data_IF_474580450444
#
_entry.id   IF_474580450444
#
_cell.length_a   1.000
_cell.length_b   1.000
_cell.length_c   1.000
_cell.angle_alpha   90.00
_cell.angle_beta   90.00
_cell.angle_gamma   90.00
#
_symmetry.space_group_name_H-M   'P 1'
#
loop_
_entity.id
_entity.type
_entity.pdbx_description
1 polymer ?
#
# COMPACT_ATOMS: atom_id res chain seq x y z
N UNK A 1 13.65 40.95 12.62
CA UNK A 1 14.43 39.46 12.79
C UNK A 1 13.35 38.62 12.53
N UNK A 2 13.14 37.87 11.73
CA UNK A 2 12.07 36.68 11.85
C UNK A 2 12.81 35.44 12.58
N UNK A 3 12.72 35.43 13.87
CA UNK A 3 13.26 34.01 14.40
C UNK A 3 12.97 33.02 13.16
N UNK A 4 13.78 32.42 13.29
CA UNK A 4 13.65 30.69 12.25
C UNK A 4 13.99 29.47 13.58
N UNK A 5 13.48 29.60 13.82
CA UNK A 5 13.23 29.17 15.23
C UNK A 5 11.99 27.96 15.16
N UNK A 6 11.62 26.85 14.90
CA UNK A 6 10.49 26.08 14.77
C UNK A 6 9.60 26.24 15.80
N UNK A 7 8.40 27.24 15.96
CA UNK A 7 7.55 26.87 17.27
C UNK A 7 6.32 25.84 16.68
N UNK A 8 5.55 25.64 18.37
CA UNK A 8 4.40 24.76 18.38
C UNK A 8 3.30 25.29 17.12
N UNK A 9 3.28 27.16 17.49
CA UNK A 9 2.36 27.53 16.57
C UNK A 9 2.43 27.56 15.08
N UNK A 10 3.52 27.64 14.92
CA UNK A 10 4.06 27.28 13.21
C UNK A 10 3.48 26.05 13.00
N UNK A 11 3.60 25.20 13.55
CA UNK A 11 3.60 23.80 13.64
C UNK A 11 1.80 23.41 13.21
N UNK A 12 1.17 24.56 14.22
CA UNK A 12 -0.53 24.43 14.17
C UNK A 12 -0.22 25.03 12.76
N UNK A 13 -0.12 25.87 12.47
CA UNK A 13 -0.37 26.68 11.25
C UNK A 13 -0.13 25.62 10.06
N UNK A 14 0.97 25.02 9.90
CA UNK A 14 1.28 24.18 8.94
C UNK A 14 0.45 23.17 8.65
N UNK A 15 -0.25 22.43 10.20
CA UNK A 15 -1.84 21.66 9.97
C UNK A 15 -2.58 22.41 9.45
N UNK A 16 -2.77 23.34 9.49
CA UNK A 16 -4.56 24.07 8.89
C UNK A 16 -3.63 24.45 7.12
N UNK A 17 -2.63 24.68 6.74
CA UNK A 17 -2.32 25.10 5.46
C UNK A 17 -2.29 23.66 4.80
N UNK A 18 -1.78 22.46 5.35
CA UNK A 18 -2.18 21.14 4.86
C UNK A 18 -3.38 20.85 4.67
N UNK A 19 -4.52 21.12 5.24
CA UNK A 19 -5.73 21.09 5.24
C UNK A 19 -6.22 21.74 3.65
N UNK A 20 -5.79 23.07 3.96
CA UNK A 20 -5.87 24.07 3.18
C UNK A 20 -5.91 23.20 1.47
N UNK A 21 -5.33 22.53 1.46
CA UNK A 21 -4.00 22.23 0.47
C UNK A 21 -4.44 20.74 0.02
N UNK A 22 -5.91 20.42 0.49
CA UNK A 22 -6.84 18.98 0.40
C UNK A 22 -5.53 17.62 0.99
N UNK A 23 -4.85 17.74 1.89
CA UNK A 23 -4.21 16.72 1.68
C UNK A 23 -4.79 15.48 2.88
N UNK A 24 -4.82 14.70 2.62
CA UNK A 24 -5.56 13.03 3.43
C UNK A 24 -5.48 13.48 4.66
N UNK A 25 -5.69 12.88 6.05
CA UNK A 25 -5.42 13.01 7.06
C UNK A 25 -4.81 12.13 7.30
N UNK A 26 -4.48 10.76 6.82
CA UNK A 26 -3.24 10.38 6.88
C UNK A 26 -2.08 10.31 6.63
N UNK A 27 -2.15 11.59 5.43
CA UNK A 27 -0.56 12.59 5.22
C UNK A 27 -0.44 13.42 6.11
N UNK A 28 -1.39 13.87 7.00
CA UNK A 28 -1.32 15.12 7.76
C UNK A 28 -1.00 14.49 8.69
N UNK A 29 -1.25 13.31 9.79
CA UNK A 29 -0.99 12.74 10.52
C UNK A 29 0.64 12.54 10.29
N UNK A 30 1.29 11.79 9.48
CA UNK A 30 2.35 11.33 8.80
C UNK A 30 3.13 12.68 8.68
N UNK A 31 2.79 13.77 7.86
CA UNK A 31 3.96 14.89 7.80
C UNK A 31 3.86 15.89 9.56
N UNK A 32 3.06 15.91 9.83
CA UNK A 32 2.95 16.35 11.35
C UNK A 32 4.10 15.40 12.26
N UNK A 33 3.80 14.11 12.53
CA UNK A 33 4.62 13.44 13.22
C UNK A 33 6.34 13.29 12.76
N UNK A 34 6.44 13.68 11.24
CA UNK A 34 7.76 13.79 11.15
C UNK A 34 8.56 15.00 11.45
N UNK A 35 7.25 16.27 11.33
CA UNK A 35 7.95 17.74 11.66
C UNK A 35 8.32 17.37 12.81
N UNK A 36 7.39 16.80 13.90
CA UNK A 36 7.47 17.06 15.59
C UNK A 36 8.84 16.43 15.80
N UNK A 37 9.06 15.10 14.67
CA UNK A 37 10.36 14.66 15.51
C UNK A 37 11.36 15.19 14.77
N UNK A 38 11.71 16.13 14.05
CA UNK A 38 12.90 17.28 13.41
C UNK A 38 12.54 18.14 14.18
N UNK A 39 11.66 18.83 14.38
CA UNK A 39 12.06 19.90 15.83
C UNK A 39 12.45 19.27 17.02
N UNK A 40 11.90 18.42 17.68
CA UNK A 40 12.56 18.12 18.63
C UNK A 40 14.28 17.75 18.61
N UNK A 41 14.80 17.17 17.40
CA UNK A 41 16.26 17.32 16.71
C UNK A 41 16.87 18.17 16.58
N UNK A 42 16.09 19.83 15.94
CA UNK A 42 16.57 20.84 16.40
C UNK A 42 16.89 21.67 17.16
N UNK A 43 16.08 21.16 19.07
CA UNK A 43 16.23 21.45 19.85
C UNK A 43 16.63 22.84 19.88
N UNK A 44 15.58 23.84 19.48
CA UNK A 44 15.18 25.01 19.53
C UNK A 44 16.43 26.02 18.89
N UNK A 45 17.38 25.06 18.06
CA UNK A 45 18.09 25.92 16.68
C UNK A 45 17.24 26.45 15.71
N UNK A 46 17.45 27.49 15.00
CA UNK A 46 17.18 28.52 13.59
C UNK A 46 17.61 27.38 12.92
N UNK A 47 16.43 27.03 12.07
CA UNK A 47 16.56 26.29 10.64
C UNK A 47 17.35 27.08 9.66
N UNK A 48 18.05 25.99 9.05
CA UNK A 48 19.29 26.66 8.32
C UNK A 48 19.56 25.92 7.01
N UNK A 49 19.61 25.96 6.18
CA UNK A 49 20.69 24.98 5.37
C UNK A 49 21.28 23.90 5.71
N UNK A 50 22.45 24.12 6.47
CA UNK A 50 23.51 23.39 7.01
C UNK A 50 22.54 22.62 7.76
N UNK A 51 21.41 22.64 9.15
CA UNK A 51 20.77 21.97 9.74
C UNK A 51 19.73 21.13 8.62
N UNK A 52 19.38 21.41 8.14
CA UNK A 52 18.19 20.76 7.06
C UNK A 52 18.95 19.43 6.28
N UNK A 53 20.30 19.43 5.96
CA UNK A 53 21.16 18.82 5.49
C UNK A 53 21.66 17.88 6.31
N UNK A 54 22.05 18.50 7.63
CA UNK A 54 22.54 17.51 9.25
C UNK A 54 21.21 16.37 9.60
N UNK A 55 19.80 17.05 9.30
CA UNK A 55 19.06 16.05 9.54
C UNK A 55 18.92 15.12 8.94
N UNK A 56 18.99 15.58 7.50
CA UNK A 56 19.56 13.95 6.48
C UNK A 56 20.23 13.40 6.55
N UNK A 57 21.13 13.76 6.62
CA UNK A 57 22.71 12.97 7.84
C UNK A 57 22.59 12.12 8.95
N UNK A 58 21.72 12.56 9.76
CA UNK A 58 21.25 11.93 11.34
C UNK A 58 20.14 10.79 10.85
N UNK A 59 19.28 10.42 10.02
CA UNK A 59 18.30 9.89 9.46
C UNK A 59 19.09 8.90 8.73
N UNK A 60 20.42 9.19 8.07
CA UNK A 60 21.39 8.14 7.28
C UNK A 60 21.82 7.07 8.37
N UNK A 61 22.28 7.87 9.32
CA UNK A 61 23.57 7.06 10.57
C UNK A 61 22.68 6.38 11.45
N UNK A 62 21.51 7.11 11.56
CA UNK A 62 20.19 6.30 12.26
C UNK A 62 19.66 4.48 11.55
N UNK A 63 20.45 4.55 10.19
CA UNK A 63 20.15 3.01 9.81
C UNK A 63 18.66 3.38 9.20
N UNK A 64 18.01 4.80 8.67
CA UNK A 64 16.81 4.55 8.55
C UNK A 64 16.78 4.24 6.64
N UNK A 65 15.62 3.15 6.55
CA UNK A 65 15.57 2.54 5.03
C UNK A 65 15.16 4.51 4.08
N UNK A 66 15.78 4.22 2.79
CA UNK A 66 15.75 5.44 1.94
C UNK A 66 14.62 6.04 1.43
N UNK A 67 14.05 5.47 1.71
CA UNK A 67 12.05 5.79 1.00
C UNK A 67 11.66 6.16 2.47
N UNK A 68 12.22 5.72 3.55
CA UNK A 68 11.82 6.25 5.07
C UNK A 68 12.04 7.54 5.49
N UNK A 69 13.20 8.03 4.62
CA UNK A 69 14.46 8.88 4.88
C UNK A 69 13.46 9.58 3.90
N UNK A 70 13.45 9.75 3.17
CA UNK A 70 12.78 10.66 1.50
C UNK A 70 11.51 10.50 2.13
N UNK A 71 10.51 9.92 2.62
CA UNK A 71 9.16 10.79 2.79
C UNK A 71 9.58 11.69 4.24
N UNK A 72 10.09 11.20 5.16
CA UNK A 72 10.59 12.78 6.05
C UNK A 72 11.08 13.79 5.33
N UNK A 73 11.95 13.93 4.31
CA UNK A 73 12.42 15.27 3.77
C UNK A 73 11.24 15.90 2.87
N UNK A 74 10.28 14.55 2.23
CA UNK A 74 9.18 15.15 2.09
C UNK A 74 8.34 15.89 2.85
N UNK A 75 7.79 15.49 3.67
CA UNK A 75 7.17 16.69 4.95
C UNK A 75 7.94 17.57 4.99
N UNK A 76 9.35 18.07 5.61
CA UNK A 76 10.38 18.55 5.97
C UNK A 76 10.37 19.49 4.46
N UNK A 77 10.36 19.18 3.48
CA UNK A 77 10.53 20.71 2.30
C UNK A 77 9.12 21.21 2.33
N UNK A 78 8.16 20.50 2.62
CA UNK A 78 6.93 21.07 2.48
C UNK A 78 6.20 21.76 3.96
N UNK A 79 7.15 21.88 5.17
CA UNK A 79 7.10 22.72 5.87
C UNK A 79 8.46 23.52 5.47
N UNK A 80 9.26 23.99 4.93
CA UNK A 80 10.28 25.10 4.64
C UNK A 80 9.86 25.75 3.55
N UNK A 81 8.99 25.50 2.55
CA UNK A 81 8.15 25.72 1.59
C UNK A 81 7.22 26.62 2.03
N UNK A 82 6.47 26.38 3.06
CA UNK A 82 5.08 26.76 3.91
C UNK A 82 5.74 27.92 4.83
N UNK A 83 6.99 27.82 5.29
CA UNK A 83 7.90 29.32 5.97
C UNK A 83 8.40 30.02 5.70
N UNK A 84 8.07 29.96 3.87
CA UNK A 84 9.31 30.90 2.95
C UNK A 84 10.56 30.36 3.32
N UNK A 85 11.07 28.87 3.86
CA UNK A 85 12.30 29.06 3.60
C UNK A 85 12.75 27.76 2.55
N UNK A 86 12.09 28.00 1.21
CA UNK A 86 12.57 27.13 0.39
C UNK A 86 13.88 27.00 -0.31
N UNK A 87 14.90 27.75 0.41
CA UNK A 87 16.19 28.17 0.16
C UNK A 87 16.76 26.71 0.60
N UNK A 88 16.38 26.64 2.14
CA UNK A 88 16.66 25.57 3.50
C UNK A 88 16.13 23.77 2.37
N UNK A 89 15.29 23.63 1.51
CA UNK A 89 14.91 22.43 1.13
C UNK A 89 16.33 21.70 0.75
N UNK A 90 16.39 20.77 1.29
CA UNK A 90 16.91 19.54 0.98
C UNK A 90 16.85 18.14 -0.66
N UNK A 91 17.79 17.89 -1.08
CA UNK A 91 17.52 16.57 -2.12
C UNK A 91 17.30 15.50 -1.19
N UNK A 92 16.61 14.93 -1.84
CA UNK A 92 15.83 13.37 -1.74
C UNK A 92 17.46 12.61 -2.00
N UNK A 93 17.49 11.52 -1.55
CA UNK A 93 18.43 10.27 -1.74
C UNK A 93 18.07 9.79 -2.78
N UNK A 94 18.87 9.85 -3.96
CA UNK A 94 19.14 8.53 -4.74
C UNK A 94 18.96 7.43 -4.61
N UNK A 95 17.68 6.74 -4.86
CA UNK A 95 17.94 5.23 -4.98
C UNK A 95 17.56 4.71 -6.13
N UNK A 96 18.23 3.71 -6.47
CA UNK A 96 18.54 3.00 -7.70
C UNK A 96 17.26 2.09 -7.21
N UNK A 97 16.47 2.46 -8.47
CA UNK A 97 15.20 1.38 -8.50
C UNK A 97 15.58 -0.17 -8.36
N UNK A 98 14.94 -0.93 -7.64
CA UNK A 98 15.49 -2.19 -7.48
C UNK A 98 14.99 -3.21 -8.94
N UNK A 99 16.20 -3.40 -9.37
CA UNK A 99 16.25 -4.13 -10.54
C UNK A 99 15.83 -5.63 -10.41
N UNK A 100 16.21 -5.97 -9.16
CA UNK A 100 15.31 -7.92 -9.04
C UNK A 100 14.19 -8.01 -7.72
N UNK A 101 13.25 -8.75 -7.44
CA UNK A 101 12.85 -8.85 -6.84
C UNK A 101 13.62 -9.85 -5.69
N UNK A 102 12.91 -9.76 -4.49
CA UNK A 102 13.25 -10.90 -3.42
C UNK A 102 12.09 -11.76 -3.59
N UNK A 103 12.42 -13.39 -4.04
CA UNK A 103 11.10 -14.22 -4.47
C UNK A 103 11.53 -14.80 -3.40
N UNK A 104 11.80 -14.28 -1.64
CA UNK A 104 11.73 -14.89 -0.39
C UNK A 104 10.22 -14.03 0.10
N UNK A 105 9.97 -13.02 -0.50
CA UNK A 105 8.89 -12.17 0.09
C UNK A 105 7.90 -12.07 -0.80
N UNK A 106 8.00 -13.05 -2.01
CA UNK A 106 7.04 -12.94 -2.50
C UNK A 106 5.57 -14.72 -2.24
N UNK A 107 4.83 -14.49 -2.59
CA UNK A 107 3.44 -14.84 -2.40
C UNK A 107 3.26 -15.77 -3.72
N UNK A 108 3.30 -17.15 -3.62
CA UNK A 108 3.54 -18.25 -4.73
C UNK A 108 2.03 -18.53 -4.99
N UNK A 109 1.52 -18.85 -6.30
CA UNK A 109 0.07 -19.68 -6.12
C UNK A 109 -0.28 -20.93 -5.72
N UNK A 110 0.12 -22.09 -5.27
CA UNK A 110 0.65 -22.70 -4.18
C UNK A 110 0.73 -22.27 -3.07
N UNK A 111 1.00 -21.51 -2.13
CA UNK A 111 0.86 -20.71 -0.87
C UNK A 111 -0.31 -20.24 -0.77
N UNK A 112 -0.58 -19.72 -2.07
CA UNK A 112 -1.96 -18.51 -1.68
C UNK A 112 -3.24 -19.88 -1.90
N UNK A 113 -2.97 -20.92 -2.65
CA UNK A 113 -4.21 -22.25 -2.69
C UNK A 113 -4.37 -22.72 -1.28
N UNK A 114 -2.65 -23.41 -0.67
CA UNK A 114 -3.19 -23.83 0.74
C UNK A 114 -3.44 -22.86 2.18
N UNK A 115 -3.24 -21.23 1.80
CA UNK A 115 -3.95 -20.81 2.51
C UNK A 115 -5.57 -20.54 2.33
N UNK A 116 -6.08 -20.64 1.20
CA UNK A 116 -7.66 -21.19 1.13
C UNK A 116 -8.21 -22.28 1.47
N UNK A 117 -7.54 -23.46 1.25
CA UNK A 117 -7.96 -25.00 1.35
C UNK A 117 -7.91 -25.19 3.18
N UNK A 118 -6.78 -24.71 3.45
CA UNK A 118 -6.85 -24.10 5.15
C UNK A 118 -7.69 -23.48 5.68
N UNK A 119 -8.04 -22.25 5.00
CA UNK A 119 -9.63 -21.19 5.83
C UNK A 119 -10.97 -22.43 5.63
N UNK A 120 -10.64 -23.31 4.42
CA UNK A 120 -11.90 -24.00 4.44
C UNK A 120 -11.96 -25.08 5.43
N UNK A 121 -11.10 -26.05 5.65
CA UNK A 121 -10.67 -27.20 6.65
C UNK A 121 -11.12 -26.30 7.80
N UNK A 122 -10.99 -25.03 8.28
CA UNK A 122 -11.01 -24.39 9.56
C UNK A 122 -12.42 -24.17 9.69
N UNK A 123 -12.82 -24.53 8.83
CA UNK A 123 -14.46 -23.18 9.06
C UNK A 123 -14.72 -21.74 9.01
N UNK A 124 -13.19 -20.93 8.59
CA UNK A 124 -12.81 -19.33 8.10
C UNK A 124 -13.59 -19.19 7.03
N UNK A 125 -15.11 -19.69 6.58
CA UNK A 125 -15.59 -19.26 5.12
C UNK A 125 -15.18 -17.33 5.02
N UNK A 126 -15.70 -16.62 6.27
CA UNK A 126 -15.19 -15.26 6.17
C UNK A 126 -14.00 -14.52 5.34
N UNK A 127 -12.98 -15.39 6.40
CA UNK A 127 -11.94 -15.12 6.06
C UNK A 127 -10.81 -15.88 4.41
N UNK A 128 -11.62 -16.96 4.38
CA UNK A 128 -11.28 -17.66 3.13
C UNK A 128 -11.56 -16.90 1.53
N UNK A 129 -12.85 -16.66 1.96
CA UNK A 129 -13.50 -15.38 0.93
C UNK A 129 -13.28 -14.03 0.65
N UNK A 130 -12.68 -13.16 1.82
CA UNK A 130 -11.77 -12.13 1.60
C UNK A 130 -10.58 -12.36 1.33
N UNK A 131 -9.99 -13.55 1.84
CA UNK A 131 -8.78 -13.77 1.29
C UNK A 131 -8.74 -13.90 -0.48
N UNK A 132 -9.62 -14.62 -1.12
CA UNK A 132 -10.40 -14.88 -1.95
C UNK A 132 -10.68 -13.72 -2.71
N UNK A 133 -11.21 -12.89 -2.36
CA UNK A 133 -11.63 -11.63 -3.30
C UNK A 133 -10.37 -10.52 -3.49
N UNK A 134 -9.91 -10.34 -2.81
CA UNK A 134 -8.49 -9.84 -2.38
C UNK A 134 -7.27 -10.29 -3.93
N UNK A 135 -7.43 -11.73 -4.18
CA UNK A 135 -6.37 -12.35 -4.39
C UNK A 135 -7.08 -12.46 -5.91
N UNK A 136 -8.22 -12.63 -6.64
CA UNK A 136 -8.82 -12.60 -7.90
C UNK A 136 -9.05 -11.15 -8.26
N UNK A 137 -8.75 -10.18 -7.31
CA UNK A 137 -9.16 -8.67 -8.09
C UNK A 137 -8.15 -7.79 -7.65
N UNK A 138 -7.46 -8.06 -6.86
CA UNK A 138 -6.56 -7.32 -6.55
C UNK A 138 -7.02 -5.44 -6.01
N UNK A 139 -8.13 -5.88 -4.95
CA UNK A 139 -8.80 -4.66 -4.57
C UNK A 139 -7.67 -4.53 -3.31
N UNK A 140 -7.35 -2.86 -2.73
CA UNK A 140 -6.85 -2.52 -1.96
C UNK A 140 -7.80 -3.10 -0.32
N UNK A 141 -6.57 -3.11 0.74
CA UNK A 141 -7.48 -3.77 2.13
C UNK A 141 -8.50 -2.93 2.56
N UNK A 142 -8.32 -1.16 2.14
CA UNK A 142 -8.84 -0.07 2.84
C UNK A 142 -10.04 0.06 1.94
N UNK A 143 -10.25 -1.27 0.32
CA UNK A 143 -11.23 -0.86 -0.45
C UNK A 143 -12.24 -1.81 0.06
N UNK A 144 -12.07 -3.25 1.06
CA UNK A 144 -12.54 -4.03 1.36
C UNK A 144 -14.08 -4.08 1.66
N UNK A 145 -14.54 -2.78 1.90
CA UNK A 145 -16.00 -2.09 2.35
C UNK A 145 -16.86 -2.24 1.15
N UNK A 146 -16.13 -1.69 0.19
CA UNK A 146 -16.87 -1.64 -1.19
C UNK A 146 -17.56 -3.08 -2.16
N UNK A 147 -16.38 -4.43 -1.45
CA UNK A 147 -17.47 -5.42 -1.60
C UNK A 147 -18.57 -5.50 -0.98
N UNK A 148 -19.85 -5.02 -1.39
CA UNK A 148 -21.10 -5.32 -0.93
C UNK A 148 -22.26 -6.45 -1.77
N UNK A 149 -23.29 -5.89 -1.21
CA UNK A 149 -24.36 -7.16 -1.83
C UNK A 149 -24.52 -6.48 -3.31
N UNK A 150 -24.34 -5.44 -3.19
CA UNK A 150 -25.57 -4.63 -4.44
C UNK A 150 -23.84 -4.78 -5.77
N UNK A 151 -22.86 -4.45 -5.25
CA UNK A 151 -21.50 -4.83 -6.19
C UNK A 151 -21.18 -6.02 -6.33
N UNK A 152 -21.45 -6.97 -5.48
CA UNK A 152 -22.08 -8.64 -6.43
C UNK A 152 -22.61 -9.36 -7.25
N UNK A 153 -23.76 -8.29 -6.74
CA UNK A 153 -25.20 -8.41 -8.19
C UNK A 153 -24.95 -7.56 -9.39
N UNK A 154 -24.06 -6.42 -9.45
CA UNK A 154 -23.73 -6.06 -10.49
C UNK A 154 -22.29 -6.37 -11.40
N UNK A 155 -21.65 -7.20 -10.99
CA UNK A 155 -20.67 -7.89 -11.03
C UNK A 155 -19.20 -6.97 -10.90
N UNK A 156 -19.50 -5.59 -10.40
CA UNK A 156 -18.36 -4.25 -10.22
C UNK A 156 -18.84 -3.75 -8.91
N UNK A 157 -17.53 -3.31 -8.37
CA UNK A 157 -17.54 -2.51 -7.36
C UNK A 157 -16.88 -1.35 -7.85
N UNK A 158 -18.00 0.17 -7.13
CA UNK A 158 -17.76 1.27 -7.68
C UNK A 158 -17.23 2.13 -6.31
N UNK A 159 -15.59 2.43 -6.48
CA UNK A 159 -15.01 2.70 -5.24
C UNK A 159 -14.54 4.45 -5.38
N UNK A 160 -15.06 5.12 -4.72
CA UNK A 160 -15.17 6.39 -4.49
C UNK A 160 -14.01 6.90 -3.03
N UNK A 161 -12.80 7.09 -3.20
CA UNK A 161 -12.00 7.24 -2.14
C UNK A 161 -10.91 8.24 -2.33
N UNK A 162 -10.94 9.73 -1.60
CA UNK A 162 -9.67 10.44 -2.02
C UNK A 162 -9.88 11.23 -3.37
N UNK A 163 -11.07 11.35 -3.42
CA UNK A 163 -11.47 11.74 -4.79
C UNK A 163 -11.01 11.18 -6.17
N UNK A 164 -10.70 10.25 -6.16
CA UNK A 164 -10.65 9.14 -7.23
C UNK A 164 -11.98 8.35 -7.14
N UNK A 165 -12.24 7.94 -8.36
CA UNK A 165 -13.58 6.77 -8.99
C UNK A 165 -12.85 5.92 -9.81
N UNK A 166 -13.05 4.74 -9.15
CA UNK A 166 -12.42 3.30 -9.91
C UNK A 166 -13.49 2.24 -9.87
N UNK A 167 -13.62 2.03 -10.90
CA UNK A 167 -14.42 0.61 -10.82
C UNK A 167 -13.73 -0.50 -10.81
N UNK A 168 -13.53 -1.62 -9.76
CA UNK A 168 -13.33 -2.98 -10.14
C UNK A 168 -13.99 -3.71 -10.63
N UNK A 169 -14.00 -4.99 -11.38
CA UNK A 169 -14.17 -5.80 -11.78
C UNK A 169 -14.51 -7.19 -11.06
N UNK A 170 -15.56 -7.88 -10.72
CA UNK A 170 -15.50 -8.86 -9.76
C UNK A 170 -16.01 -9.93 -10.59
N UNK A 171 -15.00 -11.11 -10.73
CA UNK A 171 -15.15 -12.26 -11.77
C UNK A 171 -16.81 -13.24 -10.82
N UNK A 172 -17.45 -13.65 -12.18
CA UNK A 172 -18.87 -14.16 -11.86
C UNK A 172 -18.98 -15.29 -10.55
N UNK A 173 -17.60 -15.95 -10.82
CA UNK A 173 -17.56 -17.07 -10.06
C UNK A 173 -17.37 -16.55 -8.22
N UNK A 174 -16.35 -15.52 -8.27
CA UNK A 174 -16.53 -14.66 -6.69
C UNK A 174 -18.28 -14.04 -6.67
N UNK A 175 -18.57 -13.68 -7.30
CA UNK A 175 -19.87 -12.73 -7.13
C UNK A 175 -21.21 -13.87 -6.47
N UNK A 176 -20.81 -15.18 -6.96
CA UNK A 176 -21.93 -16.05 -6.59
C UNK A 176 -21.17 -16.61 -5.41
N UNK A 177 -20.22 -16.46 -4.71
CA UNK A 177 -19.80 -17.29 -3.67
C UNK A 177 -19.97 -16.05 -3.05
N UNK A 178 -19.90 -14.44 -3.15
CA UNK A 178 -20.17 -13.49 -2.25
C UNK A 178 -21.90 -13.29 -2.04
N UNK A 179 -22.77 -13.68 -2.69
CA UNK A 179 -23.89 -13.67 -2.30
C UNK A 179 -24.58 -14.56 -1.57
N UNK A 180 -23.87 -16.25 -2.52
CA UNK A 180 -24.16 -16.91 -1.12
C UNK A 180 -23.52 -17.14 0.41
N UNK A 181 -22.49 -16.45 0.76
CA UNK A 181 -22.08 -16.33 1.94
C UNK A 181 -23.17 -14.51 2.63
N UNK A 182 -23.28 -13.83 1.87
CA UNK A 182 -24.23 -12.83 2.22
C UNK A 182 -25.65 -13.08 2.62
N UNK A 183 -25.94 -14.36 1.94
CA UNK A 183 -27.28 -14.96 2.25
C UNK A 183 -27.38 -15.80 3.44
N UNK A 184 -26.34 -16.58 3.67
CA UNK A 184 -25.88 -16.90 5.06
C UNK A 184 -25.74 -16.37 6.57
N UNK A 185 -25.23 -15.22 6.05
CA UNK A 185 -24.97 -14.34 7.15
C UNK A 185 -26.30 -13.14 7.37
N UNK A 186 -27.62 -13.85 6.53
CA UNK A 186 -28.44 -12.45 6.57
C UNK A 186 -28.03 -11.60 6.03
N UNK A 187 -27.60 -10.85 5.40
CA UNK A 187 -27.27 -9.50 4.80
C UNK A 187 -27.85 -8.81 3.68
N UNK A 188 -28.94 -8.56 3.63
CA UNK A 188 -29.73 -7.83 2.61
C UNK A 188 -28.96 -7.07 1.53
N UNK A 189 -27.91 -6.59 2.19
CA UNK A 189 -27.51 -4.94 1.77
C UNK A 189 -26.25 -4.54 2.17
N UNK A 190 -25.44 -3.66 1.50
CA UNK A 190 -24.63 -3.32 1.94
C UNK A 190 -22.82 -4.11 2.28
N UNK A 191 -22.02 -3.88 2.99
CA UNK A 191 -20.51 -4.19 3.15
C UNK A 191 -20.74 -5.66 3.65
N UNK A 192 -20.56 -6.95 2.35
CA UNK A 192 -20.77 -8.45 3.05
C UNK A 192 -19.39 -8.70 3.62
N UNK A 193 -18.71 -7.60 4.16
CA UNK A 193 -17.58 -8.02 5.11
C UNK A 193 -17.48 -7.94 6.71
N UNK A 194 -18.55 -7.79 8.00
CA UNK A 194 -18.40 -7.21 8.78
C UNK A 194 -17.60 -8.28 9.72
N UNK A 195 -17.38 -7.83 11.03
CA UNK A 195 -16.72 -8.03 12.04
C UNK A 195 -18.07 -8.98 13.22
N UNK A 196 -17.79 -9.15 14.07
CA UNK A 196 -19.06 -9.45 15.08
C UNK A 196 -19.77 -9.24 15.24
N UNK A 197 -19.24 -7.41 15.46
CA UNK A 197 -20.54 -6.35 16.05
C UNK A 197 -21.14 -5.58 15.00
N UNK A 198 -21.13 -6.49 13.68
CA UNK A 198 -21.81 -6.40 12.32
C UNK A 198 -20.86 -4.34 11.76
N UNK A 199 -19.84 -4.39 12.17
CA UNK A 199 -19.19 -3.18 11.57
C UNK A 199 -18.02 -4.00 10.49
N UNK A 200 -17.85 -2.81 9.62
CA UNK A 200 -16.87 -3.16 8.46
C UNK A 200 -15.43 -3.33 8.90
N UNK A 201 -15.01 -5.04 8.47
CA UNK A 201 -13.67 -5.03 8.71
C UNK A 201 -12.65 -4.02 8.68
N UNK A 202 -11.89 -3.86 9.87
CA UNK A 202 -11.02 -2.61 9.78
C UNK A 202 -9.14 -3.53 9.27
N UNK A 203 -8.53 -2.57 8.54
CA UNK A 203 -7.34 -3.25 7.95
C UNK A 203 -6.51 -3.77 8.98
N UNK A 204 -6.21 -3.78 10.39
CA UNK A 204 -5.69 -4.28 11.65
C UNK A 204 -6.56 -5.30 12.03
N UNK A 205 -7.67 -5.72 11.64
CA UNK A 205 -8.44 -6.78 11.80
C UNK A 205 -7.87 -7.94 10.85
N UNK A 206 -8.23 -7.20 9.37
CA UNK A 206 -7.94 -8.53 8.60
C UNK A 206 -6.05 -8.49 8.19
N UNK A 207 -5.19 -8.03 8.64
CA UNK A 207 -4.04 -8.43 8.68
C UNK A 207 -3.50 -9.39 9.96
N UNK A 208 -4.59 -9.15 10.92
CA UNK A 208 -4.16 -9.96 12.42
C UNK A 208 -4.95 -10.74 12.02
N UNK A 209 -6.28 -11.24 11.35
CA UNK A 209 -6.77 -12.58 10.92
C UNK A 209 -6.06 -13.24 9.61
N UNK A 210 -5.29 -12.95 8.63
CA UNK A 210 -4.30 -13.33 7.64
C UNK A 210 -3.19 -14.21 8.24
N UNK A 211 -2.73 -13.38 9.32
CA UNK A 211 -1.18 -13.69 10.50
C UNK A 211 -1.67 -15.36 10.98
N UNK A 212 -2.56 -14.94 11.56
CA UNK A 212 -3.23 -15.87 12.16
C UNK A 212 -3.76 -17.79 11.06
N UNK A 213 -4.06 -17.03 10.47
CA UNK A 213 -3.89 -18.44 9.17
C UNK A 213 -2.80 -18.58 8.64
N UNK A 214 -1.73 -18.17 8.33
CA UNK A 214 -0.27 -18.30 7.93
C UNK A 214 -0.02 -19.18 8.63
N UNK A 215 -0.12 -19.29 10.25
CA UNK A 215 0.91 -20.54 10.75
C UNK A 215 0.43 -21.80 10.93
N UNK A 216 -1.48 -21.47 10.67
CA UNK A 216 -2.21 -22.86 10.16
C UNK A 216 -1.60 -23.62 8.74
N UNK A 217 -1.64 -22.16 7.88
CA UNK A 217 -1.64 -23.01 6.57
C UNK A 217 -0.07 -23.56 6.35
N UNK A 218 0.92 -23.46 7.05
CA UNK A 218 2.29 -23.50 6.85
C UNK A 218 2.86 -22.61 6.00
N UNK A 219 2.46 -21.19 5.93
CA UNK A 219 3.33 -20.09 4.98
C UNK A 219 3.79 -19.29 5.56
N UNK A 220 4.85 -18.38 5.28
CA UNK A 220 5.61 -17.99 5.92
C UNK A 220 5.23 -16.22 6.29
N UNK A 221 4.66 -16.06 7.26
CA UNK A 221 4.06 -14.85 7.74
C UNK A 221 4.49 -13.65 7.24
N UNK A 222 5.86 -13.34 6.83
CA UNK A 222 6.07 -12.24 5.83
C UNK A 222 5.95 -12.29 4.06
N UNK A 223 5.15 -13.14 4.15
CA UNK A 223 4.65 -13.20 2.65
C UNK A 223 2.92 -12.40 2.63
N UNK A 224 2.61 -13.06 3.71
CA UNK A 224 0.99 -12.99 3.90
C UNK A 224 0.68 -11.62 4.54
N UNK A 225 0.19 -10.89 3.76
CA UNK A 225 -0.59 -9.75 3.51
C UNK A 225 -1.24 -8.79 2.39
N UNK A 226 -1.85 -8.04 2.28
CA UNK A 226 -3.00 -7.71 2.04
C UNK A 226 -2.33 -6.94 0.23
N UNK A 227 -1.60 -5.98 0.41
CA UNK A 227 -0.42 -5.89 -0.56
C UNK A 227 -0.29 -6.91 -1.33
N UNK A 228 0.51 -8.61 -0.61
CA UNK A 228 1.06 -9.72 -1.48
C UNK A 228 -0.08 -10.00 -2.36
N UNK A 229 -1.30 -10.30 -1.60
CA UNK A 229 -2.28 -10.87 -2.55
C UNK A 229 -2.75 -9.88 -3.89
N UNK A 230 -2.57 -8.69 -3.85
CA UNK A 230 -2.70 -7.92 -4.84
C UNK A 230 -1.40 -8.09 -5.72
N UNK A 231 -0.02 -7.82 -5.35
CA UNK A 231 1.30 -8.19 -6.04
C UNK A 231 0.97 -9.64 -6.44
N UNK A 232 0.37 -10.62 -6.30
CA UNK A 232 -0.12 -12.17 -6.66
C UNK A 232 -1.00 -12.24 -7.64
N UNK A 233 -2.21 -11.09 -7.93
CA UNK A 233 -3.36 -10.83 -9.03
C UNK A 233 -2.76 -10.64 -10.16
N UNK A 234 -1.55 -9.03 -9.88
CA UNK A 234 -0.95 -8.60 -10.58
C UNK A 234 0.08 -9.44 -11.65
N UNK A 235 0.59 -10.12 -10.98
CA UNK A 235 1.63 -11.10 -11.22
C UNK A 235 1.13 -12.42 -12.50
N UNK A 236 -0.08 -13.12 -12.01
CA UNK A 236 -0.65 -13.59 -12.63
C UNK A 236 -1.36 -13.07 -14.04
N UNK A 237 -2.10 -12.00 -13.73
CA UNK A 237 -3.02 -11.90 -14.59
C UNK A 237 -2.22 -10.72 -15.85
N UNK A 238 -0.89 -10.20 -15.49
CA UNK A 238 0.84 -9.81 -16.54
C UNK A 238 0.96 -10.97 -17.23
N UNK A 239 1.09 -12.36 -16.90
CA UNK A 239 1.37 -13.39 -16.98
C UNK A 239 0.70 -13.93 -18.27
N UNK A 240 -0.95 -13.80 -18.01
CA UNK A 240 -1.79 -14.11 -19.17
C UNK A 240 -1.92 -13.11 -20.11
N UNK A 241 -2.14 -11.77 -20.20
CA UNK A 241 -2.53 -11.02 -20.99
C UNK A 241 -1.25 -9.97 -21.54
N UNK A 242 -0.20 -9.96 -20.79
CA UNK A 242 1.21 -8.92 -21.31
C UNK A 242 0.55 -8.18 -21.64
N UNK A 243 0.16 -7.64 -20.94
CA UNK A 243 -0.86 -5.96 -21.32
C UNK A 243 -0.38 -5.04 -19.66
N UNK A 244 0.33 -4.00 -19.77
CA UNK A 244 0.37 -3.86 -18.33
C UNK A 244 -0.53 -2.56 -18.35
N UNK A 245 -0.28 -1.62 -19.34
CA UNK A 245 -1.81 -0.98 -19.67
C UNK A 245 -3.29 -1.33 -18.72
N UNK A 246 -3.20 -2.33 -19.07
CA UNK A 246 -4.74 -2.60 -19.41
C UNK A 246 -4.99 -3.31 -17.67
N UNK A 247 -3.57 -3.88 -17.24
CA UNK A 247 -3.18 -4.21 -15.59
C UNK A 247 -3.56 -2.48 -14.90
N UNK A 248 -2.46 -1.85 -15.01
CA UNK A 248 -2.92 -0.05 -14.79
C UNK A 248 -3.98 -0.06 -14.59
N UNK A 249 -4.52 -0.10 -15.43
CA UNK A 249 -6.14 0.20 -15.39
C UNK A 249 -6.99 -0.48 -14.51
N UNK A 250 -7.04 -1.68 -14.62
CA UNK A 250 -7.62 -2.70 -13.14
C UNK A 250 -7.20 -2.08 -11.71
N UNK A 251 -5.71 -2.32 -11.87
CA UNK A 251 -5.06 -1.79 -10.50
C UNK A 251 -5.73 -0.47 -9.98
N UNK A 252 -6.34 0.85 -10.86
CA UNK A 252 -6.19 1.94 -10.99
C UNK A 252 -5.15 2.87 -10.71
N UNK A 253 -4.36 2.58 -11.34
CA UNK A 253 -2.83 3.94 -10.94
C UNK A 253 -2.42 4.86 -11.88
N UNK A 254 -2.56 6.21 -11.39
CA UNK A 254 -2.24 6.75 -11.91
C UNK A 254 -1.26 6.93 -13.18
N UNK A 255 0.05 5.99 -12.64
CA UNK A 255 1.08 6.06 -13.71
C UNK A 255 1.71 4.23 -14.14
N UNK A 256 1.47 4.03 -15.10
CA UNK A 256 2.22 2.75 -15.67
C UNK A 256 3.65 2.13 -14.48
N UNK A 257 4.51 3.34 -13.93
CA UNK A 257 5.47 2.99 -13.58
C UNK A 257 5.01 2.73 -12.03
N UNK A 258 3.88 2.85 -11.63
CA UNK A 258 3.29 2.26 -9.98
C UNK A 258 3.36 0.38 -10.47
N UNK A 259 2.66 0.64 -11.71
CA UNK A 259 2.40 -1.47 -12.05
C UNK A 259 3.28 -1.67 -12.85
N UNK A 260 4.59 -1.26 -12.70
CA UNK A 260 5.91 -1.94 -13.42
C UNK A 260 6.76 -2.50 -12.07
N UNK A 261 6.53 -2.06 -10.80
CA UNK A 261 6.79 -2.67 -9.72
C UNK A 261 6.64 -4.23 -9.62
N UNK A 262 5.69 -4.73 -10.30
CA UNK A 262 4.74 -5.91 -10.11
C UNK A 262 5.38 -6.36 -11.28
N UNK A 263 5.97 -5.96 -12.10
CA UNK A 263 6.97 -6.31 -13.45
C UNK A 263 8.13 -6.71 -12.75
N UNK A 264 8.80 -6.98 -12.33
CA UNK A 264 10.32 -7.08 -11.82
C UNK A 264 10.20 -8.42 -11.77
N UNK A 265 11.17 -9.05 -12.59
CA UNK A 265 11.49 -10.67 -12.58
C UNK A 265 12.51 -10.72 -11.74
N UNK A 266 12.79 -11.57 -11.01
CA UNK A 266 13.40 -12.47 -10.75
C UNK A 266 15.33 -12.19 -11.19
N UNK A 267 16.73 -11.97 -10.20
CA UNK A 267 17.27 -12.23 -10.90
C UNK A 267 18.12 -13.08 -11.89
N UNK A 268 17.40 -14.61 -11.70
CA UNK A 268 17.60 -15.76 -12.40
C UNK A 268 16.89 -15.32 -13.73
N UNK A 269 15.95 -14.65 -13.84
CA UNK A 269 14.69 -15.12 -14.70
C UNK A 269 15.52 -14.31 -15.76
N UNK A 270 16.24 -12.79 -15.13
CA UNK A 270 17.23 -12.07 -16.03
C UNK A 270 18.19 -12.56 -16.65
N UNK A 271 18.73 -13.40 -15.84
CA UNK A 271 20.17 -13.75 -16.69
C UNK A 271 19.60 -14.96 -17.37
N UNK A 272 18.99 -15.98 -17.68
CA UNK A 272 18.10 -16.23 -18.59
C UNK A 272 17.75 -15.84 -19.66
N UNK A 273 16.93 -14.70 -19.33
CA UNK A 273 16.93 -14.23 -20.83
C UNK A 273 18.30 -13.44 -21.45
N UNK A 274 19.30 -13.06 -20.38
CA UNK A 274 20.51 -12.74 -21.33
C UNK A 274 21.50 -13.62 -21.91
N UNK A 275 21.44 -14.88 -20.74
CA UNK A 275 22.04 -15.95 -21.51
C UNK A 275 21.33 -16.39 -22.84
N UNK A 276 20.19 -16.56 -23.24
CA UNK A 276 19.19 -16.38 -24.59
C UNK A 276 19.77 -15.25 -25.86
N UNK A 277 20.04 -14.21 -25.36
CA UNK A 277 20.49 -13.29 -26.24
C UNK A 277 22.03 -13.78 -26.93
N UNK A 278 22.17 -14.98 -27.15
CA UNK A 278 23.34 -15.10 -27.62
C UNK A 278 24.45 -14.18 -28.00
N UNK A 279 24.96 -12.90 -27.15
CA UNK A 279 25.74 -12.01 -27.68
C UNK A 279 27.22 -12.77 -26.96
N UNK A 280 27.21 -13.55 -26.52
CA UNK A 280 29.08 -13.90 -25.84
C UNK A 280 28.93 -15.48 -26.83
N UNK A 281 30.27 -15.34 -27.47
CA UNK A 281 30.89 -16.34 -28.23
C UNK A 281 31.36 -17.37 -27.37
#
# INVERSE_FOLDING_TARGET
MTEDRLTPLQIQAFARHLRLEEKSEATMEKYLRDIRAFARWLDGREISKGLSAAWKAHLVERGYAPASINAKLSALNSLLEFLGLGGCRVKFLRVQRRLFRDAGRELTKAEYQRLLDTAHRLGQERLGLLVEAMGATGIRVSEVRYLTVEAARQGKAEISLKGKIRTILLPEKLCRKLLQYAQKQKTASGAIFRNKSGKELGRRQIWAEMKRLCGRAGVDPRKVFPHNLRHLFAMVFYRTSRDIVKLADLLGHSSIETTRIYLVTSGAEHQRTLDRLGLIS
#
